data_IF_025528179137
#
_entry.id   IF_025528179137
#
_cell.length_a   1.000
_cell.length_b   1.000
_cell.length_c   1.000
_cell.angle_alpha   90.00
_cell.angle_beta   90.00
_cell.angle_gamma   90.00
#
_symmetry.space_group_name_H-M   'P 1'
#
loop_
_entity.id
_entity.type
_entity.pdbx_description
1 polymer ?
#
# COMPACT_ATOMS: atom_id res chain seq x y z
N UNK A 1 39.14 -11.74 3.50
CA UNK A 1 38.79 -13.11 3.82
C UNK A 1 37.20 -13.80 3.47
N UNK A 2 37.14 -14.59 3.24
CA UNK A 2 35.70 -15.14 2.56
C UNK A 2 34.32 -15.68 3.74
N UNK A 3 32.97 -15.14 3.65
CA UNK A 3 31.99 -15.50 3.91
C UNK A 3 31.81 -17.27 3.86
N UNK A 4 31.20 -17.30 4.95
CA UNK A 4 31.08 -18.90 5.24
C UNK A 4 29.93 -19.36 5.02
N UNK A 5 29.08 -18.97 4.67
CA UNK A 5 27.76 -18.59 4.41
C UNK A 5 27.26 -18.62 2.40
N UNK A 6 27.81 -17.45 2.29
CA UNK A 6 27.65 -17.30 0.49
C UNK A 6 28.89 -17.22 0.10
N UNK A 7 30.20 -17.42 0.37
CA UNK A 7 31.77 -17.55 0.02
C UNK A 7 32.41 -16.29 -0.70
N UNK A 8 31.29 -14.86 -0.88
CA UNK A 8 31.78 -13.75 -1.14
C UNK A 8 32.96 -13.57 0.06
N UNK A 9 33.81 -12.31 -0.99
CA UNK A 9 34.91 -12.07 0.00
C UNK A 9 34.77 -11.16 0.71
N UNK A 10 34.79 -10.94 1.77
CA UNK A 10 34.84 -9.98 3.04
C UNK A 10 36.14 -9.20 3.09
N UNK A 11 35.66 -8.04 3.18
CA UNK A 11 36.63 -6.64 3.17
C UNK A 11 37.42 -7.28 5.21
N UNK A 12 38.60 -6.47 5.64
CA UNK A 12 39.69 -6.58 6.51
C UNK A 12 38.77 -5.32 7.39
N UNK A 13 37.85 -6.07 8.73
CA UNK A 13 37.44 -5.35 8.93
C UNK A 13 35.66 -5.42 9.36
N UNK A 14 35.52 -6.02 8.47
CA UNK A 14 33.92 -5.86 8.13
C UNK A 14 33.35 -7.10 8.25
N UNK A 15 34.05 -7.94 8.88
CA UNK A 15 33.47 -9.31 9.25
C UNK A 15 32.91 -9.34 10.47
N UNK A 16 31.80 -10.56 10.11
CA UNK A 16 30.72 -10.42 11.64
C UNK A 16 30.42 -11.66 11.76
N UNK A 17 30.87 -11.82 12.83
CA UNK A 17 30.78 -13.19 14.08
C UNK A 17 29.42 -13.92 14.27
N UNK A 18 28.85 -14.47 14.09
CA UNK A 18 27.74 -15.31 14.27
C UNK A 18 28.03 -16.43 14.44
N UNK A 19 27.40 -16.85 15.81
CA UNK A 19 27.22 -18.62 15.96
C UNK A 19 29.14 -19.25 15.81
N UNK A 20 30.10 -18.93 15.81
CA UNK A 20 31.06 -19.31 15.62
C UNK A 20 31.47 -19.33 13.94
N UNK A 21 30.94 -18.64 13.00
CA UNK A 21 31.25 -18.20 11.67
C UNK A 21 31.73 -16.57 11.41
N UNK A 22 32.41 -16.63 10.41
CA UNK A 22 32.74 -15.30 9.64
C UNK A 22 31.88 -14.92 9.02
N UNK A 23 30.74 -14.48 8.78
CA UNK A 23 29.95 -13.76 7.95
C UNK A 23 30.20 -12.29 7.02
N UNK A 24 29.21 -12.22 5.93
CA UNK A 24 29.15 -10.98 5.46
C UNK A 24 28.22 -10.10 6.03
N UNK A 25 28.05 -8.93 5.88
CA UNK A 25 26.88 -8.24 6.58
C UNK A 25 25.61 -8.41 5.78
N UNK A 26 25.76 -9.01 5.07
CA UNK A 26 24.33 -9.50 3.99
C UNK A 26 23.72 -10.95 5.00
N UNK A 27 24.97 -11.52 4.87
CA UNK A 27 24.17 -13.11 5.47
C UNK A 27 24.30 -12.88 6.77
N UNK A 28 24.79 -12.31 7.86
CA UNK A 28 24.52 -11.76 8.81
C UNK A 28 23.36 -11.22 8.91
N UNK A 29 22.46 -10.12 8.36
CA UNK A 29 21.15 -9.62 8.57
C UNK A 29 20.74 -10.44 8.27
N UNK A 30 20.27 -11.65 6.87
CA UNK A 30 19.68 -12.68 6.75
C UNK A 30 19.14 -13.60 7.82
N UNK A 31 20.74 -14.05 9.05
CA UNK A 31 20.60 -15.24 9.54
C UNK A 31 19.70 -14.36 11.38
N UNK A 32 19.74 -12.76 11.31
CA UNK A 32 19.23 -12.44 12.69
C UNK A 32 17.72 -12.05 12.22
N UNK A 33 17.59 -11.51 10.91
CA UNK A 33 16.20 -11.57 10.21
C UNK A 33 15.75 -12.66 9.21
N UNK A 34 15.79 -13.70 10.18
CA UNK A 34 14.92 -14.68 8.49
C UNK A 34 13.40 -14.21 8.20
N UNK A 35 13.20 -14.49 6.62
CA UNK A 35 12.17 -14.31 6.30
C UNK A 35 10.81 -14.78 7.02
N UNK A 36 10.07 -13.90 8.19
CA UNK A 36 8.63 -14.51 8.78
C UNK A 36 7.32 -14.32 8.16
N UNK A 37 7.18 -15.52 7.75
CA UNK A 37 5.39 -15.97 7.17
C UNK A 37 4.85 -14.40 8.44
N UNK A 38 3.87 -13.75 7.39
CA UNK A 38 3.30 -12.80 8.11
C UNK A 38 2.20 -13.65 8.87
N UNK A 39 1.60 -12.88 9.81
CA UNK A 39 0.65 -13.51 10.87
C UNK A 39 -0.15 -14.21 9.75
N UNK A 40 -0.71 -15.54 10.37
CA UNK A 40 -1.94 -15.95 9.11
C UNK A 40 -3.01 -15.34 8.93
N UNK A 41 -3.53 -15.16 10.30
CA UNK A 41 -4.50 -14.19 10.49
C UNK A 41 -4.65 -12.78 9.67
N UNK A 42 -3.40 -12.19 9.74
CA UNK A 42 -3.39 -10.92 8.63
C UNK A 42 -3.32 -11.02 7.35
N UNK A 43 -2.62 -12.18 6.86
CA UNK A 43 -3.08 -12.78 5.46
C UNK A 43 -4.07 -13.61 4.94
N UNK A 44 -4.64 -14.14 6.05
CA UNK A 44 -6.43 -14.62 5.57
C UNK A 44 -6.98 -13.14 5.68
N UNK A 45 -7.15 -12.34 6.52
CA UNK A 45 -7.96 -11.27 5.87
C UNK A 45 -7.41 -10.75 4.65
N UNK A 46 -6.24 -9.81 4.87
CA UNK A 46 -6.13 -9.27 3.24
C UNK A 46 -6.69 -10.23 1.83
N UNK A 47 -6.47 -11.29 2.22
CA UNK A 47 -7.04 -11.94 0.89
C UNK A 47 -8.59 -12.57 1.41
N UNK A 48 -9.33 -12.40 2.48
CA UNK A 48 -10.56 -12.17 2.04
C UNK A 48 -11.04 -11.09 1.48
N UNK A 49 -10.63 -9.74 1.93
CA UNK A 49 -10.55 -8.56 1.83
C UNK A 49 -10.74 -8.37 -0.03
N UNK A 50 -9.46 -9.08 -0.57
CA UNK A 50 -9.49 -8.79 -1.69
C UNK A 50 -10.33 -10.17 -2.23
N UNK A 51 -11.12 -11.02 -2.27
CA UNK A 51 -11.71 -11.95 -2.49
C UNK A 51 -13.19 -11.14 -2.77
N UNK A 52 -13.96 -10.55 -1.87
CA UNK A 52 -14.82 -9.78 -1.87
C UNK A 52 -15.10 -9.33 -3.39
N UNK A 53 -15.88 -9.46 -4.21
CA UNK A 53 -16.69 -8.44 -5.12
C UNK A 53 -17.12 -7.62 -4.59
N UNK A 54 -16.49 -6.06 -4.80
CA UNK A 54 -16.87 -4.79 -4.16
C UNK A 54 -18.63 -4.66 -4.47
N UNK A 55 -19.52 -5.40 -3.38
CA UNK A 55 -20.88 -6.01 -3.93
C UNK A 55 -21.56 -4.34 -3.89
N UNK A 56 -20.73 -3.02 -3.49
CA UNK A 56 -21.65 -1.68 -3.29
C UNK A 56 -20.06 -1.02 -3.55
N UNK A 57 -19.64 -0.38 -4.59
CA UNK A 57 -18.44 0.78 -4.80
C UNK A 57 -18.63 1.39 -3.32
N UNK A 58 -19.25 1.27 -2.53
CA UNK A 58 -19.62 2.69 -0.93
C UNK A 58 -19.96 3.70 -1.62
N UNK A 59 -19.87 3.87 -2.54
CA UNK A 59 -20.51 5.39 -3.22
C UNK A 59 -21.58 6.11 -1.78
N UNK A 60 -20.75 6.98 -1.23
CA UNK A 60 -21.75 7.61 -0.26
C UNK A 60 -22.61 8.60 -1.26
N UNK A 61 -23.73 9.03 -0.57
CA UNK A 61 -24.91 9.84 -0.97
C UNK A 61 -24.38 11.34 -1.70
N UNK A 62 -23.40 11.49 -1.52
CA UNK A 62 -22.64 12.79 -2.34
C UNK A 62 -21.86 12.47 -3.48
N UNK A 63 -20.97 11.51 -3.52
CA UNK A 63 -20.32 10.75 -4.46
C UNK A 63 -21.50 10.18 -5.45
N UNK A 64 -22.54 10.04 -5.28
CA UNK A 64 -23.43 9.63 -6.09
C UNK A 64 -23.95 10.56 -7.02
N UNK A 65 -24.79 11.50 -6.26
CA UNK A 65 -24.72 13.16 -7.20
C UNK A 65 -23.68 13.48 -7.96
N UNK A 66 -22.28 13.66 -7.36
CA UNK A 66 -21.05 13.64 -8.12
C UNK A 66 -21.31 13.29 -9.71
N UNK A 67 -21.16 11.42 -9.55
CA UNK A 67 -21.35 10.81 -10.64
C UNK A 67 -22.65 11.01 -11.65
N UNK A 68 -23.84 11.14 -11.23
CA UNK A 68 -24.89 11.63 -11.88
C UNK A 68 -24.58 13.12 -12.69
N UNK A 69 -23.94 14.35 -12.31
CA UNK A 69 -24.16 15.17 -12.72
C UNK A 69 -22.68 15.26 -13.57
N UNK A 70 -21.69 14.06 -13.67
CA UNK A 70 -20.56 14.30 -14.66
C UNK A 70 -21.34 12.98 -15.93
N UNK A 71 -22.17 12.33 -15.27
CA UNK A 71 -22.53 11.70 -16.64
C UNK A 71 -23.75 12.41 -17.04
N UNK A 72 -24.02 13.22 -17.04
CA UNK A 72 -25.22 14.27 -17.84
C UNK A 72 -24.45 15.24 -18.39
N UNK A 73 -23.78 16.16 -17.69
CA UNK A 73 -22.74 17.17 -18.62
C UNK A 73 -21.83 16.69 -19.15
N UNK A 74 -21.37 15.34 -19.43
CA UNK A 74 -19.98 14.89 -20.16
C UNK A 74 -18.72 15.54 -19.42
N UNK A 75 -18.52 16.08 -18.03
CA UNK A 75 -17.55 16.65 -17.55
C UNK A 75 -18.01 18.15 -17.19
N UNK A 76 -17.66 18.41 -16.03
CA UNK A 76 -17.88 19.82 -15.68
C UNK A 76 -16.38 19.95 -14.67
N UNK A 77 -16.25 21.51 -14.29
CA UNK A 77 -15.51 22.36 -13.79
C UNK A 77 -15.90 22.05 -12.47
N UNK A 78 -14.70 22.01 -11.52
CA UNK A 78 -15.11 21.56 -9.68
C UNK A 78 -15.66 22.92 -9.37
N UNK A 79 -15.42 23.95 -9.97
CA UNK A 79 -16.33 25.42 -9.26
C UNK A 79 -17.64 24.92 -9.62
N UNK A 80 -18.44 24.56 -10.92
CA UNK A 80 -19.66 23.91 -11.19
C UNK A 80 -20.20 23.35 -10.35
N UNK A 81 -19.47 21.52 -9.62
CA UNK A 81 -19.89 21.25 -8.84
C UNK A 81 -19.78 21.50 -7.47
N UNK A 82 -19.26 22.54 -7.01
CA UNK A 82 -19.52 23.19 -5.89
C UNK A 82 -21.28 23.94 -5.83
N UNK A 83 -21.08 25.01 -6.61
CA UNK A 83 -22.29 25.16 -6.76
C UNK A 83 -23.42 24.52 -7.01
N UNK A 84 -23.23 23.73 -7.90
CA UNK A 84 -24.95 22.85 -7.96
C UNK A 84 -25.06 21.67 -6.37
N UNK A 85 -23.70 21.34 -5.92
CA UNK A 85 -23.68 20.51 -4.84
C UNK A 85 -24.28 21.14 -3.44
N UNK A 86 -23.71 22.87 -3.50
CA UNK A 86 -23.67 23.85 -2.55
C UNK A 86 -22.87 22.67 -1.33
N UNK A 87 -21.84 22.25 -1.62
CA UNK A 87 -20.96 22.51 -0.58
C UNK A 87 -19.50 22.81 -0.73
N UNK A 88 -18.37 22.94 0.33
CA UNK A 88 -17.00 23.27 -0.21
C UNK A 88 -16.65 22.90 -1.05
N UNK A 89 -15.26 23.19 -1.40
CA UNK A 89 -14.43 22.59 -2.42
C UNK A 89 -13.54 21.75 -1.88
N UNK A 90 -13.18 22.19 -0.15
CA UNK A 90 -12.58 21.28 1.00
C UNK A 90 -13.28 20.04 0.94
N UNK A 91 -14.63 19.85 0.60
CA UNK A 91 -15.27 18.95 0.67
C UNK A 91 -15.64 17.93 -0.12
N UNK A 92 -15.91 18.80 -1.74
CA UNK A 92 -15.36 17.98 -3.11
C UNK A 92 -14.29 17.31 -2.74
N UNK A 93 -12.63 17.98 -2.32
CA UNK A 93 -12.03 17.20 -2.65
C UNK A 93 -11.49 15.67 -1.73
N UNK A 94 -12.33 16.33 -0.42
CA UNK A 94 -12.43 14.71 0.23
C UNK A 94 -13.02 13.73 -0.55
N UNK A 95 -14.56 14.09 -0.99
CA UNK A 95 -15.24 13.48 -1.50
C UNK A 95 -14.25 12.61 -3.04
N UNK A 96 -13.67 13.36 -3.99
CA UNK A 96 -12.54 12.93 -4.92
C UNK A 96 -11.60 12.64 -4.76
N UNK A 97 -11.05 12.58 -2.97
CA UNK A 97 -9.47 11.99 -2.88
C UNK A 97 -9.02 10.28 -3.42
N UNK A 98 -8.69 10.06 -3.15
CA UNK A 98 -8.05 8.35 -3.64
C UNK A 98 -7.87 7.99 -2.01
N UNK A 99 -9.74 7.54 -1.75
CA UNK A 99 -9.27 6.17 -1.15
C UNK A 99 -9.17 5.34 -1.13
N UNK A 100 -7.92 4.19 -0.43
CA UNK A 100 -7.27 2.92 -0.75
C UNK A 100 -8.22 2.44 -1.44
N UNK A 101 -9.61 1.95 -2.32
CA UNK A 101 -10.71 1.48 -3.26
C UNK A 101 -9.86 1.66 -4.58
N UNK A 102 -8.80 2.98 -4.77
CA UNK A 102 -8.86 3.39 -6.17
C UNK A 102 -7.44 3.12 -6.18
N UNK A 103 -6.49 2.70 -5.27
CA UNK A 103 -5.39 2.12 -6.01
C UNK A 103 -5.04 1.08 -6.61
N UNK A 104 -5.88 0.68 -7.24
CA UNK A 104 -6.11 -1.02 -8.43
C UNK A 104 -5.75 -0.56 -9.38
#
# INVERSE_FOLDING_TARGET
MNCDKCGDAIEVGDERQLHGQNLCDDCYMDTLSPARACDPWAVHSAKSFMKQPIKDPGVNPTQAKILEILKESGGVEAKILVERLQIKLSDLERELAPSDTWKR
#
